data_IF_795562193371
#
_entry.id   IF_795562193371
#
_cell.length_a   1.000
_cell.length_b   1.000
_cell.length_c   1.000
_cell.angle_alpha   90.00
_cell.angle_beta   90.00
_cell.angle_gamma   90.00
#
_symmetry.space_group_name_H-M   'P 1'
#
loop_
_entity.id
_entity.type
_entity.pdbx_description
1 polymer ?
#
# COMPACT_ATOMS: atom_id res chain seq x y z
N UNK A 1 2.82 5.85 -8.87
CA UNK A 1 3.26 7.08 -8.79
C UNK A 1 5.08 7.16 -8.07
N UNK A 2 5.17 6.38 -7.23
CA UNK A 2 6.85 5.82 -6.77
C UNK A 2 7.51 4.76 -7.03
N UNK A 3 7.21 4.34 -8.04
CA UNK A 3 7.63 2.97 -8.75
C UNK A 3 9.02 2.71 -8.54
N UNK A 4 9.72 3.81 -9.30
CA UNK A 4 11.38 3.64 -9.39
C UNK A 4 11.97 4.44 -8.33
N UNK A 5 11.48 5.11 -7.19
CA UNK A 5 11.97 5.11 -5.97
C UNK A 5 11.91 3.82 -4.64
N UNK A 6 10.41 3.12 -5.02
CA UNK A 6 10.48 2.05 -4.16
C UNK A 6 10.61 0.82 -4.86
N UNK A 7 11.44 0.75 -5.98
CA UNK A 7 12.39 -0.35 -6.72
C UNK A 7 13.75 0.08 -5.70
N UNK A 8 13.65 1.06 -5.69
CA UNK A 8 15.28 1.33 -5.47
C UNK A 8 15.87 1.55 -4.00
N UNK A 9 14.27 1.31 -3.12
CA UNK A 9 14.79 1.00 -1.38
C UNK A 9 14.56 -0.48 -1.71
N UNK A 10 13.56 -1.23 -2.50
CA UNK A 10 13.90 -2.79 -2.42
C UNK A 10 15.01 -3.62 -2.87
N UNK A 11 16.08 -2.55 -3.38
CA UNK A 11 17.16 -3.11 -4.03
C UNK A 11 18.07 -2.54 -3.02
N UNK A 12 18.25 -1.75 -2.14
CA UNK A 12 19.39 -1.59 -0.84
C UNK A 12 18.78 -2.15 0.24
N UNK A 13 17.80 -2.39 0.36
CA UNK A 13 17.30 -4.10 1.72
C UNK A 13 17.12 -5.18 0.76
N UNK A 14 17.69 -5.49 -0.30
CA UNK A 14 18.52 -6.35 -1.06
C UNK A 14 17.46 -7.94 -1.19
N UNK A 15 18.02 -8.48 -1.23
CA UNK A 15 17.31 -10.12 -1.79
C UNK A 15 15.74 -10.42 -1.02
N UNK A 16 15.99 -10.39 -0.30
CA UNK A 16 14.74 -10.47 1.05
C UNK A 16 13.55 -9.58 0.51
N UNK A 17 13.97 -8.48 -0.06
CA UNK A 17 12.66 -7.40 -0.67
C UNK A 17 12.15 -7.13 -1.90
N UNK A 18 11.27 -7.25 -1.85
CA UNK A 18 10.15 -6.81 -2.86
C UNK A 18 9.41 -5.37 -3.09
N UNK A 19 9.36 -5.02 -4.42
CA UNK A 19 8.66 -3.33 -4.47
C UNK A 19 7.81 -4.44 -5.32
N UNK A 20 5.80 -3.70 -5.12
CA UNK A 20 5.18 -4.28 -5.99
C UNK A 20 4.37 -3.03 -5.97
N UNK A 21 3.83 -2.19 -7.45
CA UNK A 21 2.74 -1.26 -7.14
C UNK A 21 1.53 -1.78 -6.99
N UNK A 22 0.85 -1.25 -5.77
CA UNK A 22 -0.40 -1.64 -5.10
C UNK A 22 -1.22 -0.60 -4.96
N UNK A 23 -2.74 -1.04 -5.64
CA UNK A 23 -3.65 -0.32 -4.95
C UNK A 23 -4.53 -0.59 -3.98
N UNK A 24 -4.59 -0.52 -2.55
CA UNK A 24 -5.46 -0.53 -1.48
C UNK A 24 -6.61 -1.16 -1.47
N UNK A 25 -7.07 -0.06 -2.43
CA UNK A 25 -8.73 0.00 -2.64
C UNK A 25 -8.67 -1.25 -3.35
N UNK A 26 -8.29 -1.75 -4.89
CA UNK A 26 -8.58 -2.47 -5.24
C UNK A 26 -8.58 -4.08 -5.16
N UNK A 27 -9.45 -4.98 -4.85
CA UNK A 27 -9.51 -6.12 -4.50
C UNK A 27 -8.43 -7.07 -5.72
N UNK A 28 -8.65 -6.83 -7.06
CA UNK A 28 -7.60 -7.69 -8.15
C UNK A 28 -6.48 -7.15 -7.27
N UNK A 29 -5.90 -6.38 -7.17
CA UNK A 29 -4.59 -6.27 -6.84
C UNK A 29 -3.93 -6.50 -4.86
N UNK A 30 -5.38 -6.71 -4.29
CA UNK A 30 -5.37 -7.63 -3.34
C UNK A 30 -5.01 -8.97 -3.76
N UNK A 31 -5.64 -9.65 -4.36
CA UNK A 31 -5.12 -10.88 -4.65
C UNK A 31 -3.56 -11.36 -5.12
N UNK A 32 -3.49 -10.27 -6.71
CA UNK A 32 -2.10 -10.13 -6.68
C UNK A 32 -1.10 -10.12 -6.13
N UNK A 33 -0.88 -9.56 -5.23
CA UNK A 33 -0.19 -8.87 -4.42
C UNK A 33 0.27 -10.11 -3.10
N UNK A 34 -0.48 -10.55 -2.80
CA UNK A 34 -0.76 -12.19 -2.19
C UNK A 34 -0.15 -13.02 -2.33
N UNK A 35 -0.60 -13.40 -3.90
CA UNK A 35 0.04 -14.52 -4.88
C UNK A 35 1.16 -14.73 -4.83
N UNK A 36 1.73 -13.22 -5.37
CA UNK A 36 3.04 -12.81 -5.39
C UNK A 36 3.98 -13.42 -4.39
N UNK A 37 3.68 -12.70 -3.09
CA UNK A 37 4.07 -12.93 -1.76
C UNK A 37 4.63 -14.33 -1.32
N UNK A 38 3.11 -14.94 -1.42
CA UNK A 38 3.27 -16.51 -1.50
C UNK A 38 4.24 -17.15 -2.20
N UNK A 39 4.30 -17.00 -3.68
CA UNK A 39 5.08 -17.49 -4.47
C UNK A 39 6.67 -17.81 -4.49
N UNK A 40 6.65 -16.24 -4.21
CA UNK A 40 8.16 -15.79 -4.19
C UNK A 40 8.80 -15.79 -2.37
N UNK A 41 7.89 -16.27 -1.29
CA UNK A 41 8.62 -16.29 0.10
C UNK A 41 8.00 -17.53 0.68
N UNK A 42 7.01 -18.69 0.08
CA UNK A 42 6.76 -20.09 0.34
C UNK A 42 5.33 -20.03 1.06
N UNK A 43 4.91 -18.35 1.93
CA UNK A 43 3.88 -18.21 3.03
C UNK A 43 3.73 -16.50 2.91
N UNK A 44 3.05 -16.12 3.34
CA UNK A 44 2.37 -14.95 4.12
C UNK A 44 2.00 -14.98 5.12
N UNK A 45 3.18 -14.53 6.31
CA UNK A 45 2.43 -14.51 7.97
C UNK A 45 2.14 -13.35 8.38
N UNK A 46 2.46 -12.49 7.94
CA UNK A 46 1.86 -11.08 8.37
C UNK A 46 1.16 -10.27 7.71
N UNK A 47 0.49 -8.99 7.59
CA UNK A 47 0.25 -7.77 7.00
C UNK A 47 0.24 -6.84 7.71
N UNK A 48 0.71 -5.87 7.48
CA UNK A 48 0.63 -4.35 7.66
C UNK A 48 0.09 -3.65 6.80
N UNK A 49 -1.42 -3.10 7.35
CA UNK A 49 -1.55 -1.98 6.30
C UNK A 49 -1.52 -0.93 6.98
N UNK A 50 -0.56 -0.30 6.06
CA UNK A 50 -0.24 1.12 5.97
C UNK A 50 -0.53 2.10 5.25
N UNK A 51 -1.69 1.79 4.69
CA UNK A 51 -1.86 2.61 3.35
C UNK A 51 -2.89 3.43 4.11
N UNK A 52 -2.87 5.17 3.62
CA UNK A 52 -3.74 6.20 4.07
C UNK A 52 -3.42 7.59 3.86
N UNK A 53 -4.55 8.37 3.39
CA UNK A 53 -4.23 9.59 3.39
C UNK A 53 -4.67 10.44 4.55
N UNK A 54 -4.43 11.74 4.70
CA UNK A 54 -4.74 12.71 5.57
C UNK A 54 -4.50 14.69 5.41
N UNK A 55 -5.48 15.37 5.41
CA UNK A 55 -4.87 16.75 5.32
C UNK A 55 -4.64 17.25 6.27
N UNK A 56 -4.87 16.20 7.70
CA UNK A 56 -4.35 17.46 9.24
C UNK A 56 -5.70 18.11 9.14
N UNK A 57 -6.78 18.70 8.28
CA UNK A 57 -7.38 19.27 8.83
C UNK A 57 -8.50 19.47 10.11
N UNK A 58 -8.51 20.21 11.32
CA UNK A 58 -9.60 20.29 12.03
C UNK A 58 -10.90 19.84 11.73
N UNK A 59 -11.98 18.96 12.41
CA UNK A 59 -12.78 18.55 11.88
C UNK A 59 -13.87 19.79 11.79
N UNK A 60 -14.26 20.54 12.30
CA UNK A 60 -15.32 21.71 11.84
C UNK A 60 -15.10 22.18 10.65
N UNK A 61 -13.57 22.49 10.14
CA UNK A 61 -13.05 22.36 8.79
C UNK A 61 -12.72 21.40 7.96
N UNK A 62 -13.14 20.05 7.94
CA UNK A 62 -13.52 18.94 6.86
C UNK A 62 -14.51 18.91 6.35
N UNK A 63 -14.63 19.04 4.92
CA UNK A 63 -15.64 19.04 4.01
C UNK A 63 -15.67 16.94 4.38
N UNK A 64 -17.41 16.93 4.34
CA UNK A 64 -17.74 15.72 3.58
C UNK A 64 -17.12 15.00 2.69
N UNK A 65 -16.77 15.88 1.49
CA UNK A 65 -16.42 15.15 0.54
C UNK A 65 -15.05 14.56 0.85
N UNK A 66 -14.01 15.20 1.40
CA UNK A 66 -12.67 14.84 1.51
C UNK A 66 -13.00 13.93 2.66
N UNK A 67 -13.52 13.99 3.62
CA UNK A 67 -13.40 12.34 5.01
C UNK A 67 -14.48 11.26 4.07
N UNK A 68 -14.52 11.56 2.97
CA UNK A 68 -15.36 10.30 2.41
C UNK A 68 -14.42 9.87 1.27
N UNK A 69 -13.35 10.61 0.80
CA UNK A 69 -12.39 10.34 0.06
C UNK A 69 -10.75 9.82 0.64
N UNK A 70 -11.01 10.13 2.22
CA UNK A 70 -10.13 9.38 3.15
C UNK A 70 -10.97 7.84 3.39
N UNK A 71 -11.99 7.02 3.77
CA UNK A 71 -12.80 6.53 4.30
C UNK A 71 -13.45 5.83 2.96
N UNK A 72 -13.92 6.00 1.87
CA UNK A 72 -14.38 4.83 0.92
C UNK A 72 -13.19 4.86 -0.19
#
# INVERSE_FOLDING_TARGET
VLDDDGGRTARELGDRARFLHHDVTSEEDWRRVADFAVTEFGALHGLVNNAGISTGSLLESESVAHFRKVLD
#
